data_IF_354542714290
#
_entry.id   IF_354542714290
#
_cell.length_a   1.000
_cell.length_b   1.000
_cell.length_c   1.000
_cell.angle_alpha   90.00
_cell.angle_beta   90.00
_cell.angle_gamma   90.00
#
_symmetry.space_group_name_H-M   'P 1'
#
loop_
_entity.id
_entity.type
_entity.pdbx_description
1 polymer ?
#
# COMPACT_ATOMS: atom_id res chain seq x y z
N UNK A 1 18.08 -3.26 0.04
CA UNK A 1 17.25 -4.13 -0.77
C UNK A 1 16.09 -4.70 -0.07
N UNK A 2 15.91 -5.92 0.61
CA UNK A 2 15.06 -5.65 1.54
C UNK A 2 14.06 -4.73 1.81
N UNK A 3 14.36 -3.65 2.70
CA UNK A 3 13.49 -2.50 3.02
C UNK A 3 12.57 -1.88 1.96
N UNK A 4 13.66 -1.62 0.97
CA UNK A 4 12.28 -1.60 -0.86
C UNK A 4 11.72 -1.75 -0.95
N UNK A 5 11.74 -3.30 -0.85
CA UNK A 5 10.44 -4.50 -0.87
C UNK A 5 9.48 -3.85 0.18
N UNK A 6 9.60 -3.84 1.53
CA UNK A 6 8.98 -3.60 2.61
C UNK A 6 8.55 -2.17 2.76
N UNK A 7 9.21 -1.06 1.41
CA UNK A 7 7.89 0.10 1.83
C UNK A 7 7.38 0.07 0.68
N UNK A 8 7.31 -0.74 -0.31
CA UNK A 8 6.52 -1.28 -1.86
C UNK A 8 5.48 -2.13 -0.73
N UNK A 9 5.26 -3.07 -0.49
CA UNK A 9 4.07 -3.91 0.27
C UNK A 9 3.83 -2.83 1.87
N UNK A 10 4.07 -2.04 2.66
CA UNK A 10 3.92 -1.14 3.70
C UNK A 10 3.97 -1.90 4.66
N UNK A 11 4.78 -3.03 5.03
CA UNK A 11 5.21 -3.54 6.39
C UNK A 11 6.15 -2.85 6.97
N UNK A 12 6.94 -1.74 6.73
CA UNK A 12 7.72 -0.87 7.62
C UNK A 12 7.19 -0.14 8.58
N UNK A 13 7.41 -0.28 9.59
CA UNK A 13 7.25 0.63 10.95
C UNK A 13 7.40 2.51 10.48
N UNK A 14 6.71 2.92 10.91
CA UNK A 14 6.79 4.35 10.19
C UNK A 14 8.05 4.95 10.41
N UNK A 15 8.69 4.69 11.28
CA UNK A 15 10.12 5.23 11.61
C UNK A 15 10.73 5.17 10.32
N UNK A 16 11.08 3.77 9.90
CA UNK A 16 11.69 3.07 9.20
C UNK A 16 11.06 3.81 7.42
N UNK A 17 10.04 3.42 7.24
CA UNK A 17 9.02 3.94 5.89
C UNK A 17 9.33 5.85 5.57
N UNK A 18 9.89 6.47 6.98
CA UNK A 18 9.63 7.88 6.93
C UNK A 18 11.53 7.49 6.25
N UNK A 19 12.59 7.47 6.52
CA UNK A 19 13.66 6.93 5.97
C UNK A 19 13.84 6.64 5.03
N UNK A 20 13.03 5.52 4.85
CA UNK A 20 13.16 5.57 3.04
C UNK A 20 12.45 6.42 1.94
N UNK A 21 11.57 6.85 2.49
CA UNK A 21 10.90 7.89 1.60
C UNK A 21 11.73 9.44 1.33
N UNK A 22 12.54 9.40 2.60
CA UNK A 22 14.22 10.58 2.21
C UNK A 22 14.76 9.81 1.21
N UNK A 23 15.08 8.83 1.54
CA UNK A 23 15.97 8.40 0.73
C UNK A 23 15.88 8.51 -0.89
N UNK A 24 14.08 8.29 -1.16
CA UNK A 24 14.08 8.28 -2.38
C UNK A 24 14.14 9.29 -2.97
N UNK A 25 14.00 10.53 -1.93
CA UNK A 25 14.06 11.79 -2.62
C UNK A 25 15.05 12.29 -3.40
N UNK A 26 16.41 11.48 -2.94
CA UNK A 26 17.66 12.28 -3.11
C UNK A 26 18.39 11.02 -4.06
N UNK A 27 18.23 10.00 -3.99
CA UNK A 27 19.02 8.91 -4.79
C UNK A 27 17.95 8.34 -6.29
N UNK A 28 18.40 8.94 -6.68
CA UNK A 28 17.97 8.72 -8.32
C UNK A 28 17.73 7.01 -8.61
N UNK A 29 18.96 6.44 -8.37
CA UNK A 29 19.04 4.55 -8.58
C UNK A 29 18.19 4.34 -7.77
N UNK A 30 17.47 4.20 -6.56
CA UNK A 30 16.79 3.59 -5.78
C UNK A 30 15.67 3.83 -6.16
N UNK A 31 14.85 5.57 -6.64
CA UNK A 31 13.76 5.73 -6.73
C UNK A 31 13.22 4.92 -8.38
N UNK A 32 13.99 5.01 -9.41
CA UNK A 32 14.09 4.61 -10.50
C UNK A 32 13.54 2.79 -10.33
N UNK A 33 14.15 2.10 -9.41
CA UNK A 33 14.40 0.88 -9.10
C UNK A 33 12.58 0.80 -8.62
N UNK A 34 12.92 1.67 -8.11
CA UNK A 34 11.33 1.38 -6.72
C UNK A 34 10.36 1.37 -8.04
N UNK A 35 10.02 2.57 -8.77
CA UNK A 35 9.35 3.36 -9.71
C UNK A 35 8.64 2.01 -10.66
N UNK A 36 10.10 1.34 -11.52
CA UNK A 36 10.00 -0.48 -12.08
C UNK A 36 8.97 -1.12 -11.11
N UNK A 37 9.32 -1.71 -9.86
CA UNK A 37 8.44 -2.42 -9.10
C UNK A 37 7.16 -1.81 -9.25
N UNK A 38 7.06 -0.73 -8.59
CA UNK A 38 5.55 -0.15 -8.42
C UNK A 38 4.77 -0.79 -10.02
N UNK A 39 5.42 -0.50 -11.17
CA UNK A 39 4.41 -0.62 -12.45
C UNK A 39 4.45 -1.97 -12.68
N UNK A 40 5.32 -3.34 -12.41
CA UNK A 40 5.40 -4.36 -12.52
C UNK A 40 4.59 -4.71 -11.68
N UNK A 41 4.29 -4.44 -10.23
CA UNK A 41 2.71 -4.65 -9.71
C UNK A 41 1.78 -4.67 -9.72
N UNK A 42 1.04 -3.07 -10.66
CA UNK A 42 0.28 -2.68 -11.54
C UNK A 42 -0.33 -3.62 -12.56
N UNK A 43 0.54 -3.89 -13.23
CA UNK A 43 0.87 -4.98 -14.41
C UNK A 43 0.02 -6.37 -13.78
N UNK A 44 0.96 -7.27 -13.03
CA UNK A 44 0.39 -8.11 -12.21
C UNK A 44 -1.22 -7.77 -11.62
N UNK A 45 -1.40 -6.75 -11.15
CA UNK A 45 -2.82 -6.78 -10.78
C UNK A 45 -3.50 -6.24 -11.47
N UNK A 46 -3.68 -5.74 -12.85
CA UNK A 46 -4.43 -5.61 -13.63
C UNK A 46 -4.62 -6.97 -14.94
N UNK A 47 -3.60 -7.96 -14.16
CA UNK A 47 -4.12 -9.25 -15.06
C UNK A 47 -4.83 -10.35 -13.86
N UNK A 48 -5.27 -9.80 -12.90
CA UNK A 48 -6.09 -10.43 -12.00
C UNK A 48 -7.24 -9.98 -12.19
N UNK A 49 -8.22 -11.43 -12.33
CA UNK A 49 -9.73 -10.97 -12.80
C UNK A 49 -10.23 -10.75 -11.08
N UNK A 50 -10.57 -9.65 -10.56
CA UNK A 50 -11.16 -9.34 -9.31
C UNK A 50 -12.10 -10.00 -9.35
N UNK A 51 -12.55 -10.82 -7.97
CA UNK A 51 -13.96 -11.45 -7.38
C UNK A 51 -14.73 -10.29 -7.02
N UNK A 52 -15.81 -10.01 -7.50
CA UNK A 52 -16.63 -9.05 -6.98
C UNK A 52 -16.74 -9.62 -4.95
N UNK A 53 -16.75 -8.27 -4.44
CA UNK A 53 -17.21 -8.46 -2.96
C UNK A 53 -18.46 -9.26 -2.61
N UNK A 54 -18.71 -10.01 -1.71
CA UNK A 54 -20.01 -10.31 -1.17
C UNK A 54 -21.33 -9.19 -0.92
N UNK A 55 -22.16 -9.06 -1.24
CA UNK A 55 -22.95 -8.16 -0.95
C UNK A 55 -23.38 -7.81 0.57
N UNK A 56 -22.91 -9.08 1.25
CA UNK A 56 -23.41 -9.02 2.66
C UNK A 56 -21.62 -8.26 3.30
N UNK A 57 -20.54 -8.21 2.59
CA UNK A 57 -19.53 -7.24 2.55
C UNK A 57 -19.49 -5.96 2.47
N UNK A 58 -19.72 -5.88 1.38
CA UNK A 58 -20.38 -4.19 0.87
C UNK A 58 -21.18 -3.78 1.34
N UNK A 59 -22.18 -3.89 1.83
CA UNK A 59 -23.37 -3.38 3.21
C UNK A 59 -22.36 -3.47 4.14
N UNK A 60 -21.82 -4.11 4.67
CA UNK A 60 -21.03 -3.95 6.59
C UNK A 60 -19.89 -2.68 5.93
N UNK A 61 -19.10 -2.52 4.77
CA UNK A 61 -18.37 -1.88 4.46
C UNK A 61 -18.57 -0.07 4.03
N UNK A 62 -20.34 -0.22 3.39
CA UNK A 62 -20.71 0.91 3.33
C UNK A 62 -21.22 1.30 4.61
N UNK A 63 -22.01 0.66 5.81
CA UNK A 63 -21.82 1.23 7.21
C UNK A 63 -21.19 1.69 7.90
N UNK A 64 -20.20 0.86 7.76
CA UNK A 64 -18.57 1.35 8.53
C UNK A 64 -18.22 2.51 7.95
N UNK A 65 -18.26 2.96 6.71
CA UNK A 65 -18.21 4.70 6.23
C UNK A 65 -18.75 5.35 6.74
N UNK A 66 -20.13 4.99 6.63
CA UNK A 66 -21.77 5.99 7.14
C UNK A 66 -21.55 6.30 8.49
N UNK A 67 -21.23 5.47 9.08
CA UNK A 67 -20.92 5.76 10.80
C UNK A 67 -20.01 6.54 11.42
N UNK A 68 -18.92 7.03 10.14
CA UNK A 68 -18.06 7.91 10.37
C UNK A 68 -16.65 7.31 10.77
N UNK A 69 -16.63 5.79 10.55
CA UNK A 69 -15.11 4.73 10.55
C UNK A 69 -14.38 5.35 11.63
N UNK A 70 -14.57 5.22 12.89
CA UNK A 70 -13.89 4.61 14.02
C UNK A 70 -12.75 3.81 13.46
N UNK A 71 -11.67 3.52 13.34
CA UNK A 71 -10.84 2.87 13.53
C UNK A 71 -9.89 3.41 14.45
N UNK A 72 -10.30 2.73 15.56
CA UNK A 72 -9.21 3.25 16.89
C UNK A 72 -8.09 1.79 16.54
N UNK A 73 -7.12 3.30 16.07
CA UNK A 73 -5.53 2.93 16.07
C UNK A 73 -5.27 4.01 16.70
N UNK A 74 -5.42 3.78 18.35
CA UNK A 74 -3.87 4.16 18.99
C UNK A 74 -3.73 3.26 20.01
N UNK A 75 -2.47 3.15 19.43
CA UNK A 75 -1.34 2.41 20.41
C UNK A 75 -0.24 1.84 19.89
#
# INVERSE_FOLDING_TARGET
>A
MARLLEHLDGELPPSLDTWVREHLAVCEHCLARTEHQRAFLRAVRARRTPTPATEALRARIERTLRSGGRSEHDD
#
